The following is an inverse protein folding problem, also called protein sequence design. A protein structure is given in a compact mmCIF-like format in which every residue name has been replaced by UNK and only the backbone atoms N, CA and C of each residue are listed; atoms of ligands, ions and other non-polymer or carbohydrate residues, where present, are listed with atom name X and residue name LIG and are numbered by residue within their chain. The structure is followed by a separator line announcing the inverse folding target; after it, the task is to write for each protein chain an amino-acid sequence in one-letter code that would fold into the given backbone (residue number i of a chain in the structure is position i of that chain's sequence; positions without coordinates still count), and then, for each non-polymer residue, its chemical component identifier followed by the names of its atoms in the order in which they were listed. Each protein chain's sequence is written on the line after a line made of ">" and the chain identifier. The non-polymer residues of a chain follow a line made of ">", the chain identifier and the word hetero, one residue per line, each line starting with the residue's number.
data_IF_663619290699
#
_entry.id   IF_663619290699
#
_cell.length_a   1.000
_cell.length_b   1.000
_cell.length_c   1.000
_cell.angle_alpha   90.00
_cell.angle_beta   90.00
_cell.angle_gamma   90.00
#
_symmetry.space_group_name_H-M   'P 1'
#
loop_
_entity.id
_entity.type
_entity.pdbx_description
1 polymer ?
#
# COMPACT_ATOMS: atom_id res chain seq x y z
N UNK A 1 -6.02 6.42 26.27
CA UNK A 1 -4.96 6.28 26.82
C UNK A 1 -4.28 4.84 26.15
N UNK A 2 -3.67 5.20 24.94
CA UNK A 2 -3.17 3.81 24.15
C UNK A 2 -2.00 4.36 23.34
N UNK A 3 -1.01 3.69 23.80
CA UNK A 3 0.47 3.87 23.15
C UNK A 3 0.91 4.44 21.84
N UNK A 4 1.43 6.18 22.49
CA UNK A 4 2.59 6.97 21.72
C UNK A 4 3.80 5.53 21.42
N UNK A 5 4.11 5.06 20.26
CA UNK A 5 4.53 4.21 19.98
C UNK A 5 5.35 4.69 19.67
N UNK A 6 6.56 5.34 20.31
CA UNK A 6 8.18 5.44 20.39
C UNK A 6 8.72 5.56 19.46
N UNK A 7 8.66 5.86 18.24
CA UNK A 7 10.01 6.42 17.21
C UNK A 7 11.04 6.94 18.48
N UNK A 8 12.28 6.30 17.84
CA UNK A 8 13.59 7.02 18.38
C UNK A 8 13.82 8.26 17.72
N UNK A 9 13.65 9.36 18.80
CA UNK A 9 13.65 10.70 18.46
C UNK A 9 14.72 10.98 17.34
N UNK A 10 14.38 11.22 16.13
CA UNK A 10 15.02 11.32 14.85
C UNK A 10 15.44 13.06 14.68
N UNK A 11 16.53 13.09 14.94
CA UNK A 11 16.94 14.78 15.19
C UNK A 11 16.35 15.18 13.71
N UNK A 12 16.03 16.84 13.73
CA UNK A 12 15.34 17.86 13.01
C UNK A 12 16.18 17.70 11.65
N UNK A 13 17.84 17.69 11.84
CA UNK A 13 18.59 17.60 10.94
C UNK A 13 19.03 16.00 10.47
N UNK A 14 18.72 15.18 10.75
CA UNK A 14 18.43 14.01 9.82
C UNK A 14 16.99 13.73 9.55
N UNK A 15 15.85 13.60 9.74
CA UNK A 15 14.79 14.08 8.97
C UNK A 15 14.98 14.71 8.09
N UNK A 16 15.46 16.07 7.88
CA UNK A 16 15.63 16.84 6.96
C UNK A 16 16.58 16.33 6.11
N UNK A 17 17.95 15.49 6.52
CA UNK A 17 18.69 14.99 5.28
C UNK A 17 18.00 13.41 4.76
N UNK A 18 16.98 12.31 5.53
CA UNK A 18 16.29 11.66 4.86
C UNK A 18 15.28 12.22 3.50
N UNK A 19 14.72 13.40 4.08
CA UNK A 19 13.88 13.92 2.84
C UNK A 19 14.61 14.55 1.66
N UNK A 20 15.78 15.02 2.07
CA UNK A 20 16.27 15.52 0.88
C UNK A 20 16.94 14.38 0.12
N UNK A 21 17.19 13.59 0.66
CA UNK A 21 17.74 12.09 -0.11
C UNK A 21 16.29 11.40 -0.90
N UNK A 22 15.50 11.65 -0.61
CA UNK A 22 14.27 11.42 -1.21
C UNK A 22 14.10 12.00 -2.55
N UNK A 23 14.58 13.91 -2.68
CA UNK A 23 14.07 14.41 -3.20
C UNK A 23 14.13 14.48 -4.68
N UNK A 24 15.39 13.55 -5.15
CA UNK A 24 15.93 13.14 -6.91
C UNK A 24 14.90 12.19 -7.48
N UNK A 25 14.19 10.82 -6.30
CA UNK A 25 13.27 10.37 -6.83
C UNK A 25 12.38 11.03 -7.16
N UNK A 26 11.84 11.63 -6.19
CA UNK A 26 10.65 12.53 -6.39
C UNK A 26 10.28 13.38 -7.64
N UNK A 27 11.53 14.06 -7.87
CA UNK A 27 11.96 14.77 -9.00
C UNK A 27 11.54 13.80 -10.22
N UNK A 28 12.06 12.89 -10.30
CA UNK A 28 12.51 11.54 -11.73
C UNK A 28 10.69 11.44 -11.56
N UNK A 29 10.10 11.36 -10.97
CA UNK A 29 8.45 10.41 -10.76
C UNK A 29 7.54 11.37 -10.91
N UNK A 30 7.79 12.87 -10.69
CA UNK A 30 6.97 14.04 -11.05
C UNK A 30 6.10 13.81 -11.89
N UNK A 31 4.86 13.79 -12.01
CA UNK A 31 3.42 14.31 -12.81
C UNK A 31 3.56 12.83 -13.51
N UNK A 32 4.34 11.70 -13.11
CA UNK A 32 3.98 10.12 -13.76
C UNK A 32 3.24 9.38 -13.79
N UNK A 33 2.43 8.89 -13.70
CA UNK A 33 1.44 7.65 -13.59
C UNK A 33 2.39 6.37 -13.25
N UNK A 34 1.95 6.09 -11.82
CA UNK A 34 2.72 4.75 -11.25
C UNK A 34 1.41 3.53 -11.25
N UNK A 35 1.68 2.63 -11.55
CA UNK A 35 0.36 1.42 -11.48
C UNK A 35 1.17 0.70 -9.77
N UNK A 36 -0.37 0.70 -9.19
CA UNK A 36 0.39 -0.49 -7.80
C UNK A 36 -0.51 -1.11 -7.90
N UNK A 37 0.03 -2.67 -7.76
CA UNK A 37 -0.42 -3.77 -7.81
C UNK A 37 -0.53 -4.12 -6.14
N UNK A 38 -1.92 -4.01 -5.52
CA UNK A 38 -2.16 -4.14 -4.27
C UNK A 38 -2.95 -5.63 -4.08
N UNK A 39 -2.19 -6.02 -3.13
CA UNK A 39 -2.75 -7.63 -2.89
C UNK A 39 -1.94 -8.62 -1.96
N UNK A 40 -2.73 -9.76 -1.72
CA UNK A 40 -1.90 -10.56 -0.68
C UNK A 40 -1.74 -9.91 0.63
N UNK A 41 -1.00 -10.43 2.01
CA UNK A 41 -0.81 -10.20 3.05
C UNK A 41 -1.49 -8.46 3.53
N UNK A 42 -0.64 -8.08 2.73
CA UNK A 42 -1.12 -6.19 2.79
C UNK A 42 -2.90 -5.86 2.51
N UNK A 43 -3.57 -6.58 2.26
CA UNK A 43 -4.93 -7.04 2.32
C UNK A 43 -5.57 -7.49 2.76
N UNK A 44 -4.80 -8.37 4.07
CA UNK A 44 -5.84 -8.77 5.08
C UNK A 44 -5.44 -8.18 6.87
N UNK A 45 -4.16 -7.81 6.79
CA UNK A 45 -3.83 -6.95 8.10
C UNK A 45 -4.18 -5.68 8.32
N UNK A 46 -4.84 -5.27 9.13
CA UNK A 46 -5.91 -3.36 9.20
C UNK A 46 -4.29 -2.88 9.33
N UNK A 47 -3.51 -2.65 9.90
CA UNK A 47 -2.37 -1.53 9.89
C UNK A 47 -1.46 -1.57 8.66
N UNK A 48 -1.42 -2.67 7.86
CA UNK A 48 -0.74 -2.35 6.61
C UNK A 48 -1.68 -2.22 5.63
N UNK A 49 -2.60 -2.46 5.65
CA UNK A 49 -4.07 -1.65 4.74
C UNK A 49 -4.19 0.22 5.10
N UNK A 50 -4.03 0.50 6.63
CA UNK A 50 -3.80 1.64 6.41
C UNK A 50 -2.90 2.53 6.23
N UNK A 51 -1.40 1.75 6.81
CA UNK A 51 -0.02 2.20 5.94
C UNK A 51 -0.07 2.55 4.51
N UNK A 52 -0.70 1.37 3.91
CA UNK A 52 -0.34 1.38 1.98
C UNK A 52 -1.39 2.59 2.18
N UNK A 53 -2.45 2.56 2.19
CA UNK A 53 -3.49 4.11 1.81
C UNK A 53 -2.58 5.30 1.97
N UNK A 54 -1.68 5.31 3.65
CA UNK A 54 -1.10 6.73 3.68
C UNK A 54 -0.05 7.03 2.54
N UNK A 55 1.09 5.83 1.97
CA UNK A 55 1.68 5.91 1.11
C UNK A 55 1.22 6.17 -0.07
N UNK A 56 -0.10 6.03 -0.46
CA UNK A 56 -0.43 6.02 -2.03
C UNK A 56 -1.13 7.97 -1.41
N UNK A 57 -1.44 8.04 -0.63
CA UNK A 57 -1.91 9.47 -0.36
C UNK A 57 -0.07 10.33 -0.55
N UNK A 58 0.85 9.93 0.50
CA UNK A 58 1.67 10.34 0.09
C UNK A 58 2.51 10.75 -1.28
N UNK A 59 2.23 9.64 -2.19
CA UNK A 59 2.86 9.80 -3.55
C UNK A 59 1.79 10.87 -4.30
N UNK A 60 0.78 10.92 -4.19
CA UNK A 60 0.07 11.78 -5.05
C UNK A 60 0.03 13.27 -4.17
N UNK A 61 0.26 13.27 -2.82
CA UNK A 61 0.82 14.78 -2.30
C UNK A 61 2.08 15.15 -3.03
N UNK A 62 3.19 14.51 -3.47
CA UNK A 62 4.22 14.65 -3.55
C UNK A 62 4.78 14.91 -5.36
N UNK A 63 3.26 14.93 -6.13
CA UNK A 63 3.17 15.40 -7.27
C UNK A 63 3.43 13.99 -8.07
N UNK A 64 3.14 12.22 -7.84
CA UNK A 64 3.18 11.68 -8.59
C UNK A 64 1.60 11.29 -9.12
N UNK A 65 1.06 10.50 -9.61
CA UNK A 65 0.00 9.93 -10.02
C UNK A 65 -0.52 8.38 -9.80
N UNK A 66 -0.90 8.12 -8.55
CA UNK A 66 -0.65 6.36 -8.37
C UNK A 66 -2.16 5.71 -8.81
N UNK A 67 -1.85 4.64 -9.66
CA UNK A 67 -3.30 3.71 -9.88
C UNK A 67 -3.06 2.93 -9.28
N UNK A 68 -3.58 2.20 -8.17
CA UNK A 68 -4.03 1.19 -7.78
C UNK A 68 -4.70 0.20 -8.05
N UNK A 69 -3.79 -1.26 -8.93
CA UNK A 69 -5.09 -2.17 -9.09
C UNK A 69 -4.85 -3.51 -8.50
N UNK A 70 -6.30 -4.07 -7.81
CA UNK A 70 -5.90 -4.83 -6.31
C UNK A 70 -6.67 -5.77 -6.90
N UNK A 71 -6.47 -7.17 -6.31
CA UNK A 71 -7.03 -8.52 -6.75
C UNK A 71 -8.44 -8.78 -5.40
N UNK A 72 -8.80 -9.43 -5.07
CA UNK A 72 -9.88 -10.44 -4.05
C UNK A 72 -10.03 -11.44 -3.86
N UNK A 73 -9.06 -12.49 -4.37
CA UNK A 73 -8.93 -13.93 -3.98
C UNK A 73 -9.51 -14.60 -2.86
N UNK A 74 -9.37 -14.14 -1.73
CA UNK A 74 -9.83 -14.46 -0.16
C UNK A 74 -11.48 -13.76 0.15
N UNK A 75 -11.74 -12.69 -0.40
CA UNK A 75 -13.20 -12.28 -0.38
C UNK A 75 -14.28 -12.80 -1.30
N UNK A 76 -13.70 -13.47 -2.04
CA UNK A 76 -14.53 -14.35 -3.47
C UNK A 76 -14.64 -15.65 -2.43
N UNK A 77 -13.11 -16.40 -2.06
CA UNK A 77 -13.55 -17.56 -1.97
C UNK A 77 -14.86 -17.69 -0.45
N UNK A 78 -14.27 -16.40 0.66
CA UNK A 78 -15.79 -16.67 1.39
C UNK A 78 -17.02 -16.32 1.59
N UNK A 79 -17.14 -15.61 0.07
CA UNK A 79 -18.78 -15.76 -0.50
C UNK A 79 -18.91 -16.90 -1.64
N UNK A 80 -17.62 -17.51 -1.84
CA UNK A 80 -18.24 -18.81 -2.31
C UNK A 80 -18.35 -20.49 -1.40
N UNK A 81 -18.21 -20.01 -0.30
CA UNK A 81 -18.46 -21.13 0.93
C UNK A 81 -19.35 -20.57 1.31
N UNK A 82 -20.00 -19.13 1.13
CA UNK A 82 -21.05 -18.99 2.17
C UNK A 82 -22.71 -19.03 1.25
N UNK A 83 -22.43 -19.54 0.47
CA UNK A 83 -23.34 -19.44 -1.00
C UNK A 83 -22.72 -21.29 -1.46
N UNK A 84 -22.25 -22.38 -0.74
CA UNK A 84 -22.04 -23.42 -1.03
C UNK A 84 -21.40 -23.96 -2.62
N UNK A 85 -20.82 -22.97 -2.92
CA UNK A 85 -19.73 -23.49 -4.05
C UNK A 85 -18.31 -23.73 -3.96
N UNK A 86 -17.35 -24.19 -4.68
CA UNK A 86 -16.48 -24.76 -4.39
C UNK A 86 -15.82 -23.60 -5.46
N UNK A 87 -14.42 -22.77 -5.18
CA UNK A 87 -13.66 -22.23 -6.14
C UNK A 87 -12.90 -23.31 -6.94
N UNK A 88 -12.27 -23.34 -7.95
CA UNK A 88 -11.49 -24.12 -8.89
C UNK A 88 -10.61 -22.98 -9.41
N UNK A 89 -8.88 -23.49 -9.40
CA UNK A 89 -8.19 -23.02 -10.09
C UNK A 89 -7.82 -23.83 -10.72
N UNK A 90 -7.31 -22.83 -12.09
CA UNK A 90 -6.71 -23.73 -13.49
C UNK A 90 -5.66 -22.65 -14.00
N UNK A 91 -4.49 -23.47 -13.36
CA UNK A 91 -3.37 -22.30 -14.45
C UNK A 91 -2.91 -20.85 -13.88
N UNK A 92 -3.57 -20.65 -12.22
CA UNK A 92 -3.33 -19.72 -12.18
C UNK A 92 -4.75 -18.79 -12.14
N UNK A 93 -5.66 -19.13 -13.08
CA UNK A 93 -6.87 -18.69 -12.82
C UNK A 93 -7.91 -19.29 -12.50
N UNK A 94 -9.04 -18.32 -12.05
CA UNK A 94 -10.03 -19.24 -11.08
C UNK A 94 -11.47 -18.85 -12.17
#
# INVERSE_FOLDING_TARGET
>A
MSADTAHPAISPARKAAILSEALPYIKRFFDKTIVIKYGGNAMTDPHLKDSFAQDVVLLKLVGLNPVVVHGGGPQIEHLLQRVGKKGEFIQGMR
#
